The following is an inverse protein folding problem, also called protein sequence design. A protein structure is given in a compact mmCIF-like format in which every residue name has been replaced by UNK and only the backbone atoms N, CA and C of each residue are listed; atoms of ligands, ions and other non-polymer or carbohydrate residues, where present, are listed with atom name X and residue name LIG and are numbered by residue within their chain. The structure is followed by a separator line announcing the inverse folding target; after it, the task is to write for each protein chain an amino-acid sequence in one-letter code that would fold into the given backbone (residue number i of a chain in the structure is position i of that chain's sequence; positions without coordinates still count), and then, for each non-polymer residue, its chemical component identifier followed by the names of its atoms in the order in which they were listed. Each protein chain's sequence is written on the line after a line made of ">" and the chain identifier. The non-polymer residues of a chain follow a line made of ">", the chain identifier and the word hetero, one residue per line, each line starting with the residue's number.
data_IF_928014909611
#
_entry.id   IF_928014909611
#
_cell.length_a   1.000
_cell.length_b   1.000
_cell.length_c   1.000
_cell.angle_alpha   90.00
_cell.angle_beta   90.00
_cell.angle_gamma   90.00
#
_symmetry.space_group_name_H-M   'P 1'
#
loop_
_entity.id
_entity.type
_entity.pdbx_description
1 polymer ?
#
# COMPACT_ATOMS: atom_id res chain seq x y z
N UNK A 1 3.79 -7.14 8.14
CA UNK A 1 2.46 -7.32 6.83
C UNK A 1 3.21 -6.88 5.42
N UNK A 2 3.99 -7.29 4.77
CA UNK A 2 4.70 -6.67 3.32
C UNK A 2 3.75 -5.27 2.60
N UNK A 3 3.73 -4.88 2.06
CA UNK A 3 2.43 -3.89 1.01
C UNK A 3 3.18 -3.33 -0.03
N UNK A 4 2.78 -2.84 -1.32
CA UNK A 4 3.35 -1.96 -2.18
C UNK A 4 1.96 -1.12 -2.12
N UNK A 5 2.31 0.24 -1.88
CA UNK A 5 1.16 1.47 -2.44
C UNK A 5 1.49 1.97 -3.81
N UNK A 6 0.95 2.25 -4.67
CA UNK A 6 1.05 2.88 -5.85
C UNK A 6 0.34 3.93 -6.32
N UNK A 7 0.29 4.90 -6.23
CA UNK A 7 -0.11 5.94 -6.76
C UNK A 7 -0.62 6.13 -8.09
N UNK A 8 -2.63 5.84 -8.15
CA UNK A 8 -3.28 6.10 -9.31
C UNK A 8 -2.44 7.15 -10.33
N UNK A 9 -2.76 7.51 -11.23
CA UNK A 9 -2.45 8.43 -12.71
C UNK A 9 -1.35 8.99 -12.89
N UNK A 10 -0.88 10.22 -13.46
CA UNK A 10 0.50 10.63 -13.97
C UNK A 10 1.51 10.47 -13.10
N UNK A 11 2.47 9.83 -13.40
CA UNK A 11 3.76 9.62 -12.40
C UNK A 11 3.91 8.67 -11.18
N UNK A 12 3.34 7.50 -11.74
CA UNK A 12 3.13 6.40 -11.07
C UNK A 12 4.36 6.27 -10.48
N UNK A 13 4.38 6.60 -9.00
CA UNK A 13 5.45 5.93 -8.01
C UNK A 13 4.79 5.07 -7.37
N UNK A 14 5.62 3.65 -7.00
CA UNK A 14 5.27 2.91 -5.96
C UNK A 14 6.29 2.78 -4.62
N UNK A 15 5.60 2.49 -3.14
CA UNK A 15 5.94 2.83 -2.49
C UNK A 15 5.86 1.35 -1.82
N UNK A 16 6.88 0.67 -1.45
CA UNK A 16 7.12 -0.40 -1.05
C UNK A 16 7.54 -1.39 0.39
N UNK A 17 7.10 -1.76 1.31
CA UNK A 17 7.77 -1.91 2.63
C UNK A 17 6.68 -2.29 3.61
N UNK A 18 6.78 -2.19 4.99
CA UNK A 18 5.71 -3.11 6.16
C UNK A 18 5.03 -2.19 6.50
N UNK A 19 3.40 -2.55 6.30
CA UNK A 19 2.58 -1.92 6.66
C UNK A 19 2.79 -1.51 8.18
N UNK A 20 2.51 -0.65 8.67
CA UNK A 20 2.70 0.09 10.52
C UNK A 20 1.19 0.32 10.28
N UNK A 21 0.15 1.32 9.48
CA UNK A 21 -0.93 1.30 9.93
C UNK A 21 -1.74 1.16 8.48
N UNK A 22 -2.81 0.81 8.86
CA UNK A 22 -3.87 0.01 8.07
C UNK A 22 -4.96 1.57 7.62
N UNK A 23 -5.20 1.19 6.58
CA UNK A 23 -5.95 2.34 5.47
C UNK A 23 -7.02 1.96 7.27
N UNK A 24 -7.88 3.24 7.36
CA UNK A 24 -8.72 3.78 7.97
C UNK A 24 -9.18 5.04 7.50
N UNK A 25 -10.81 5.01 7.24
CA UNK A 25 -11.50 6.57 7.10
C UNK A 25 -10.75 7.61 8.38
N UNK A 26 -10.88 8.50 7.95
CA UNK A 26 -10.18 9.82 9.04
C UNK A 26 -8.74 9.79 9.50
N UNK A 27 -8.29 8.53 9.02
CA UNK A 27 -6.57 8.77 8.96
C UNK A 27 -5.74 8.48 8.28
N UNK A 28 -4.54 8.27 8.74
CA UNK A 28 -3.48 7.92 7.58
C UNK A 28 -2.75 6.61 7.28
N UNK A 29 -2.50 6.13 6.15
CA UNK A 29 -1.72 4.88 5.89
C UNK A 29 -0.08 5.38 6.22
N UNK A 30 0.66 4.47 6.49
CA UNK A 30 2.04 4.57 7.31
C UNK A 30 2.84 3.12 6.72
N UNK A 31 3.60 3.43 6.02
CA UNK A 31 4.45 2.60 5.16
C UNK A 31 6.04 2.51 5.82
N UNK A 32 6.63 1.76 6.50
CA UNK A 32 7.61 1.40 7.23
C UNK A 32 8.98 1.35 5.84
N UNK A 33 10.16 1.79 5.56
CA UNK A 33 10.96 1.51 4.27
C UNK A 33 11.60 0.12 5.11
N UNK A 34 12.41 -0.14 4.59
CA UNK A 34 13.27 -1.72 4.79
C UNK A 34 14.22 -1.25 5.69
N UNK A 35 14.69 0.06 5.42
CA UNK A 35 15.90 0.49 5.91
C UNK A 35 15.27 0.94 7.63
N UNK A 36 14.33 0.70 7.99
CA UNK A 36 14.05 1.05 9.10
C UNK A 36 14.03 2.14 9.97
N UNK A 37 14.67 3.43 8.93
CA UNK A 37 14.80 4.75 9.46
C UNK A 37 13.76 5.79 8.64
N UNK A 38 13.22 5.28 7.75
CA UNK A 38 11.95 6.14 6.71
C UNK A 38 10.68 5.51 6.74
N UNK A 39 9.96 6.33 7.12
CA UNK A 39 8.20 6.41 6.48
C UNK A 39 7.80 7.01 5.64
N UNK A 40 6.87 6.61 4.66
CA UNK A 40 5.93 6.90 3.46
C UNK A 40 4.49 7.26 4.18
N UNK A 41 4.32 8.45 4.63
CA UNK A 41 2.84 8.90 5.13
C UNK A 41 1.66 9.22 4.58
N UNK A 42 0.61 8.98 3.63
CA UNK A 42 -0.67 9.67 3.36
C UNK A 42 -0.99 10.73 3.78
N UNK A 43 -1.85 11.88 2.91
CA UNK A 43 -3.03 12.57 3.53
C UNK A 43 -4.28 11.05 3.93
N UNK A 44 -4.97 12.34 5.13
CA UNK A 44 -5.83 11.31 5.73
C UNK A 44 -6.84 11.12 4.89
N UNK A 45 -7.29 9.46 4.68
CA UNK A 45 -8.02 8.67 3.52
C UNK A 45 -9.72 9.25 3.97
N UNK A 46 -10.22 8.91 2.78
CA UNK A 46 -11.53 9.46 2.45
C UNK A 46 -12.76 8.47 2.29
N UNK A 47 -11.72 7.35 1.64
CA UNK A 47 -12.34 5.71 1.33
C UNK A 47 -11.46 4.68 1.40
N UNK A 48 -12.03 3.64 1.76
CA UNK A 48 -11.51 2.64 1.73
C UNK A 48 -12.03 1.10 0.95
N UNK A 49 -12.04 0.95 -0.04
CA UNK A 49 -12.68 -0.27 -0.81
C UNK A 49 -11.55 -1.59 -0.54
N UNK A 50 -12.04 -2.86 -0.55
CA UNK A 50 -11.40 -4.25 -0.55
C UNK A 50 -11.99 -4.97 -2.02
N UNK A 51 -10.66 -5.36 -2.55
CA UNK A 51 -11.09 -6.15 -3.34
C UNK A 51 -11.61 -7.63 -2.97
N UNK A 52 -12.65 -7.92 -3.51
CA UNK A 52 -13.53 -9.54 -2.73
C UNK A 52 -12.72 -10.19 -3.53
N UNK A 53 -12.33 -11.35 -2.49
CA UNK A 53 -11.53 -12.80 -2.67
C UNK A 53 -10.04 -12.25 -3.20
N UNK A 54 -9.32 -10.98 -2.83
CA UNK A 54 -8.02 -10.97 -2.72
C UNK A 54 -7.29 -9.85 -1.75
N UNK A 55 -6.39 -9.62 -1.59
CA UNK A 55 -5.50 -9.01 -0.84
C UNK A 55 -5.10 -7.64 -1.75
N UNK A 56 -6.05 -6.80 -1.96
CA UNK A 56 -5.58 -5.65 -3.28
C UNK A 56 -6.92 -4.46 -2.75
N UNK A 57 -6.60 -3.38 -1.64
CA UNK A 57 -6.85 -2.40 -1.59
C UNK A 57 -7.28 -1.21 -2.28
N UNK A 58 -8.21 -0.26 -2.69
CA UNK A 58 -8.17 0.94 -3.09
C UNK A 58 -8.54 1.79 -2.07
N UNK A 59 -7.50 2.85 -2.21
CA UNK A 59 -7.55 3.65 -0.80
C UNK A 59 -7.50 5.42 -1.79
N UNK A 60 -8.88 5.89 -1.12
CA UNK A 60 -8.89 7.66 -1.81
C UNK A 60 -8.64 8.24 -0.43
N UNK A 61 -7.61 9.00 -1.18
CA UNK A 61 -7.29 10.07 0.56
C UNK A 61 -7.93 11.69 -0.35
N UNK A 62 -7.26 12.57 0.57
CA UNK A 62 -7.68 13.82 0.47
C UNK A 62 -7.14 14.65 -1.23
N UNK A 63 -6.06 14.10 -1.29
CA UNK A 63 -5.51 14.75 -2.29
C UNK A 63 -4.60 13.75 -3.92
N UNK A 64 -5.21 12.72 -3.41
CA UNK A 64 -4.69 10.99 -4.08
C UNK A 64 -5.49 9.78 -4.16
N UNK A 65 -5.70 9.29 -4.85
CA UNK A 65 -5.72 7.75 -5.18
C UNK A 65 -4.81 6.61 -4.95
N UNK A 66 -4.77 6.08 -4.72
CA UNK A 66 -3.81 4.74 -4.50
C UNK A 66 -4.45 3.30 -4.21
N UNK A 67 -3.52 2.21 -5.28
CA UNK A 67 -3.85 0.99 -5.15
C UNK A 67 -2.83 0.19 -3.94
N UNK A 68 -3.43 -0.35 -3.03
CA UNK A 68 -2.52 -0.97 -2.08
C UNK A 68 -2.82 -2.58 -2.21
N UNK A 69 -1.29 -3.18 -2.38
CA UNK A 69 -0.86 -4.80 -2.75
C UNK A 69 -0.66 -5.04 -1.33
N UNK A 70 -0.83 -6.80 -0.70
CA UNK A 70 -0.36 -7.10 0.70
C UNK A 70 0.44 -7.90 -0.24
N UNK A 71 1.95 -8.40 0.01
CA UNK A 71 2.54 -8.89 -0.65
C UNK A 71 2.67 -10.68 0.44
N UNK A 72 1.83 -11.84 0.13
CA UNK A 72 1.61 -12.90 0.52
C UNK A 72 2.65 -13.27 0.96
N UNK A 73 4.16 -13.74 1.74
CA UNK A 73 5.47 -14.11 1.99
C UNK A 73 5.56 -15.08 0.86
N UNK A 74 4.08 -16.02 0.38
CA UNK A 74 4.73 -17.52 -0.44
C UNK A 74 4.54 -17.33 -1.52
N UNK A 75 3.88 -15.63 -2.05
CA UNK A 75 4.12 -15.73 -3.94
C UNK A 75 5.31 -15.11 -3.95
N UNK A 76 6.10 -14.58 -3.16
CA UNK A 76 7.67 -13.72 -3.48
C UNK A 76 8.49 -15.26 -4.40
N UNK A 77 8.56 -16.82 -4.13
CA UNK A 77 9.05 -17.53 -4.18
C UNK A 77 8.78 -17.79 -5.59
N UNK A 78 7.30 -17.87 -6.31
CA UNK A 78 7.10 -17.82 -7.58
C UNK A 78 7.87 -16.70 -8.27
N UNK A 79 7.88 -15.81 -8.18
CA UNK A 79 8.93 -14.78 -9.50
C UNK A 79 10.06 -14.82 -9.32
N UNK A 80 11.03 -15.89 -9.12
CA UNK A 80 12.84 -15.44 -8.73
C UNK A 80 13.34 -16.98 -9.75
N UNK A 81 12.29 -17.51 -10.16
CA UNK A 81 12.03 -18.73 -11.42
C UNK A 81 11.45 -18.33 -12.45
N UNK A 82 12.07 -17.76 -13.87
CA UNK A 82 11.49 -17.11 -14.72
C UNK A 82 13.03 -16.48 -15.56
#
# INVERSE_FOLDING_TARGET
>A
MEVVLRKLGKGSRAVAGRLVRAPRKGSVVVIEFPDGMHEYVTTPVKRVLRMAGREVFYIETVNSRYRLEVRNREDAVAENTG
#
